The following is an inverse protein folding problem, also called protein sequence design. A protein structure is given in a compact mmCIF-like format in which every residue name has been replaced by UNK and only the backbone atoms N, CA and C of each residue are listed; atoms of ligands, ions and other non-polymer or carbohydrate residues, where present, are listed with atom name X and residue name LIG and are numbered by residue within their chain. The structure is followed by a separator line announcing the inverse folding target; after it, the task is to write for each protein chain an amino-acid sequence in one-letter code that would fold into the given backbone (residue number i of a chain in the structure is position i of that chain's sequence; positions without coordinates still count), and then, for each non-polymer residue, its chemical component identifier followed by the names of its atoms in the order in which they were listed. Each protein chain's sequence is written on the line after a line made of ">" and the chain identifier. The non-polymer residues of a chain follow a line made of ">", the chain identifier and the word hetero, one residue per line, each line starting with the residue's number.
data_IF_369447696969
#
_entry.id   IF_369447696969
#
_cell.length_a   1.000
_cell.length_b   1.000
_cell.length_c   1.000
_cell.angle_alpha   90.00
_cell.angle_beta   90.00
_cell.angle_gamma   90.00
#
_symmetry.space_group_name_H-M   'P 1'
#
loop_
_entity.id
_entity.type
_entity.pdbx_description
1 polymer ?
#
# COMPACT_ATOMS: atom_id res chain seq x y z
N UNK A 1 44.65 43.67 -5.51
CA UNK A 1 43.89 43.71 -4.29
C UNK A 1 42.35 43.35 -4.70
N UNK A 2 41.34 44.32 -5.26
CA UNK A 2 40.29 44.02 -5.92
C UNK A 2 40.06 42.64 -6.06
N UNK A 3 40.86 41.82 -7.05
CA UNK A 3 39.86 40.67 -7.50
C UNK A 3 40.32 39.63 -6.48
N UNK A 4 40.86 39.71 -5.48
CA UNK A 4 40.46 38.80 -4.20
C UNK A 4 39.21 38.77 -3.75
N UNK A 5 38.82 39.92 -3.49
CA UNK A 5 37.04 40.86 -2.87
C UNK A 5 35.99 40.19 -3.83
N UNK A 6 36.19 39.72 -5.18
CA UNK A 6 35.28 39.39 -6.16
C UNK A 6 34.93 38.01 -5.95
N UNK A 7 36.44 37.31 -5.54
CA UNK A 7 36.96 35.88 -5.89
C UNK A 7 35.97 35.53 -4.54
N UNK A 8 36.01 36.14 -3.15
CA UNK A 8 35.35 35.88 -1.73
C UNK A 8 33.81 35.70 -1.95
N UNK A 9 33.50 37.17 -2.52
CA UNK A 9 32.01 37.21 -2.80
C UNK A 9 31.43 36.18 -3.92
N UNK A 10 32.02 35.59 -4.76
CA UNK A 10 31.36 34.45 -5.49
C UNK A 10 31.04 33.41 -4.74
N UNK A 11 32.34 32.83 -4.30
CA UNK A 11 32.08 31.62 -3.54
C UNK A 11 31.16 31.40 -2.36
N UNK A 12 30.99 32.75 -1.75
CA UNK A 12 29.50 32.65 -0.26
C UNK A 12 28.48 32.71 -1.27
N UNK A 13 27.96 33.12 -2.54
CA UNK A 13 26.39 33.39 -3.09
C UNK A 13 26.35 32.13 -3.42
N UNK A 14 27.18 31.41 -4.31
CA UNK A 14 27.03 29.57 -4.44
C UNK A 14 26.99 28.70 -3.03
N UNK A 15 27.56 28.89 -1.87
CA UNK A 15 26.95 28.49 -0.41
C UNK A 15 25.94 28.53 0.01
N UNK A 16 25.47 30.15 -0.31
CA UNK A 16 23.95 30.44 0.05
C UNK A 16 22.69 29.71 -1.02
N UNK A 17 23.18 29.94 -2.36
CA UNK A 17 22.14 29.18 -3.38
C UNK A 17 22.40 27.57 -2.85
N UNK A 18 23.23 26.97 -2.74
CA UNK A 18 23.19 25.57 -2.22
C UNK A 18 22.45 25.39 -0.96
N UNK A 19 22.53 26.06 0.00
CA UNK A 19 21.63 26.06 1.08
C UNK A 19 20.24 26.01 0.86
N UNK A 20 20.11 26.82 -0.10
CA UNK A 20 18.29 27.57 -0.45
C UNK A 20 17.76 26.18 -1.59
N UNK A 21 19.02 24.99 -2.55
CA UNK A 21 18.35 23.72 -2.41
C UNK A 21 17.80 22.72 -1.56
N UNK A 22 18.69 22.69 -0.35
CA UNK A 22 18.04 21.79 1.12
C UNK A 22 16.89 22.39 1.76
N UNK A 23 16.56 23.74 1.23
CA UNK A 23 14.99 23.47 2.57
C UNK A 23 14.01 23.43 1.78
N UNK A 24 14.22 22.72 0.68
CA UNK A 24 12.32 22.15 0.04
C UNK A 24 12.35 20.73 0.79
N UNK A 25 11.90 20.39 1.84
CA UNK A 25 11.73 18.69 2.75
C UNK A 25 10.58 19.63 3.41
N UNK A 26 9.32 19.78 2.70
CA UNK A 26 8.42 20.39 3.14
C UNK A 26 7.68 19.28 3.05
N UNK A 27 7.85 18.09 4.11
CA UNK A 27 7.00 17.02 4.13
C UNK A 27 5.73 17.33 4.85
N UNK A 28 4.96 17.44 3.67
CA UNK A 28 3.27 17.49 3.57
C UNK A 28 2.83 16.27 4.43
N UNK A 29 2.98 16.51 5.84
CA UNK A 29 2.95 15.07 6.89
C UNK A 29 1.10 14.69 6.09
N UNK A 30 0.73 14.43 5.64
CA UNK A 30 -0.27 13.90 4.80
C UNK A 30 -1.02 13.07 5.97
N UNK A 31 -2.64 13.28 6.21
CA UNK A 31 -2.96 12.67 6.93
C UNK A 31 -4.50 11.59 6.47
N UNK A 32 -4.24 10.49 7.21
CA UNK A 32 -5.71 9.50 7.03
C UNK A 32 -6.99 10.23 7.09
N UNK A 33 -7.48 10.11 5.88
CA UNK A 33 -8.86 10.38 6.71
C UNK A 33 -9.91 9.43 7.47
N UNK A 34 -10.54 10.29 8.35
CA UNK A 34 -11.24 9.58 9.35
C UNK A 34 -12.15 8.46 9.02
N UNK A 35 -12.42 8.81 7.74
CA UNK A 35 -13.79 7.82 7.35
C UNK A 35 -13.03 6.86 7.12
N UNK A 36 -11.71 6.57 6.72
CA UNK A 36 -11.23 5.21 6.23
C UNK A 36 -11.00 4.56 7.91
N UNK A 37 -10.87 5.21 9.02
CA UNK A 37 -10.64 4.58 10.61
C UNK A 37 -11.74 3.49 10.94
N UNK A 38 -11.55 2.58 11.29
CA UNK A 38 -12.10 1.68 12.03
C UNK A 38 -12.59 0.26 10.63
N UNK A 39 -13.03 -0.71 11.65
CA UNK A 39 -13.13 -1.96 11.12
C UNK A 39 -13.71 -2.34 9.48
N UNK A 40 -13.21 -3.01 8.56
CA UNK A 40 -13.70 -3.34 7.86
C UNK A 40 -14.03 -4.87 7.20
N UNK A 41 -15.06 -5.17 6.10
CA UNK A 41 -15.46 -6.42 5.75
C UNK A 41 -15.41 -7.01 4.51
N UNK A 42 -14.91 -8.01 4.23
CA UNK A 42 -15.78 -8.58 3.01
C UNK A 42 -15.52 -10.15 2.76
N UNK A 43 -16.95 -10.60 2.86
CA UNK A 43 -17.43 -11.71 3.49
C UNK A 43 -16.53 -13.16 2.63
N UNK A 44 -16.61 -13.05 1.22
CA UNK A 44 -16.06 -13.71 0.77
C UNK A 44 -15.00 -13.50 -1.01
N UNK A 45 -14.35 -13.35 -1.24
CA UNK A 45 -13.89 -12.94 -2.57
C UNK A 45 -13.05 -14.36 -3.27
N UNK A 46 -13.01 -14.52 -4.27
CA UNK A 46 -12.38 -15.18 -5.22
C UNK A 46 -10.73 -15.15 -5.38
N UNK A 47 -9.69 -15.40 -4.30
CA UNK A 47 -8.65 -15.36 -4.24
C UNK A 47 -7.60 -16.09 -5.38
N UNK A 48 -7.02 -15.91 -6.49
CA UNK A 48 -5.61 -16.66 -7.04
C UNK A 48 -4.15 -16.22 -6.41
N UNK A 49 -4.13 -17.35 -6.02
CA UNK A 49 -2.12 -17.98 -5.89
C UNK A 49 -1.54 -18.22 -7.30
N UNK A 50 -0.42 -17.20 -7.27
CA UNK A 50 0.25 -17.85 -8.92
C UNK A 50 1.59 -18.35 -8.07
N UNK A 51 2.13 -19.57 -9.04
CA UNK A 51 3.22 -20.00 -8.53
C UNK A 51 4.06 -20.54 -10.23
N UNK A 52 5.51 -20.09 -9.49
CA UNK A 52 6.22 -20.46 -10.89
C UNK A 52 7.09 -21.93 -10.72
N UNK A 53 6.78 -23.23 -10.88
CA UNK A 53 7.17 -23.78 -10.75
C UNK A 53 8.52 -24.18 -11.59
N UNK A 54 8.62 -23.70 -12.77
CA UNK A 54 9.42 -24.01 -14.18
C UNK A 54 9.69 -22.35 -14.68
N UNK A 55 11.14 -22.02 -15.29
CA UNK A 55 11.18 -20.98 -15.80
C UNK A 55 10.17 -20.11 -16.87
N UNK A 56 9.29 -21.05 -17.51
CA UNK A 56 8.90 -20.73 -18.49
C UNK A 56 6.75 -20.69 -18.24
N UNK A 57 6.38 -21.62 -16.92
CA UNK A 57 5.18 -22.16 -16.48
C UNK A 57 4.61 -21.01 -15.06
N UNK A 58 3.62 -20.49 -15.31
CA UNK A 58 2.84 -20.14 -14.09
C UNK A 58 1.87 -21.03 -13.68
N UNK A 59 1.36 -21.44 -12.76
CA UNK A 59 0.00 -22.77 -12.31
C UNK A 59 -0.22 -21.55 -11.41
N UNK A 60 -1.60 -21.58 -11.32
CA UNK A 60 -2.59 -20.70 -10.83
C UNK A 60 -3.70 -21.51 -9.88
N UNK A 61 -3.82 -21.36 -8.15
CA UNK A 61 -4.52 -22.10 -7.18
C UNK A 61 -5.49 -21.14 -6.81
N UNK A 62 -6.54 -21.55 -7.46
CA UNK A 62 -7.51 -19.94 -6.54
C UNK A 62 -8.52 -21.33 -5.53
N UNK A 63 -8.89 -20.35 -4.43
CA UNK A 63 -10.25 -20.62 -3.84
C UNK A 63 -10.82 -19.31 -3.08
N UNK A 64 -11.80 -19.34 -2.08
CA UNK A 64 -12.45 -17.91 -1.55
C UNK A 64 -12.14 -17.96 -0.36
N UNK A 65 -11.78 -16.27 0.32
CA UNK A 65 -11.34 -16.19 1.24
C UNK A 65 -12.04 -15.02 2.32
N UNK A 66 -12.06 -15.17 3.51
CA UNK A 66 -13.28 -13.11 4.08
C UNK A 66 -11.95 -12.97 3.98
N UNK A 67 -11.89 -11.11 4.25
CA UNK A 67 -10.66 -10.07 3.99
C UNK A 67 -11.54 -9.42 5.25
N UNK A 68 -10.93 -9.39 6.37
CA UNK A 68 -11.25 -7.97 7.67
C UNK A 68 -9.65 -7.37 7.91
N UNK A 69 -10.28 -5.81 7.76
CA UNK A 69 -9.40 -5.34 8.25
C UNK A 69 -9.94 -4.26 8.92
N UNK A 70 -8.78 -3.86 10.02
CA UNK A 70 -9.02 -2.72 10.99
C UNK A 70 -7.90 -1.48 10.79
N UNK A 71 -8.33 -0.40 10.06
CA UNK A 71 -7.80 0.73 10.12
C UNK A 71 -7.73 1.62 11.24
N UNK A 72 -5.95 1.74 11.50
CA UNK A 72 -5.99 2.67 12.91
C UNK A 72 -5.69 4.05 12.56
N UNK A 73 -6.13 5.15 13.44
CA UNK A 73 -5.81 6.49 13.20
C UNK A 73 -4.17 6.69 12.62
N UNK A 74 -3.02 5.94 13.00
CA UNK A 74 -1.76 6.22 13.28
C UNK A 74 -1.16 5.52 12.07
N UNK A 75 -2.34 5.36 10.88
CA UNK A 75 -1.63 4.81 9.52
C UNK A 75 -0.95 3.06 9.73
N UNK A 76 -1.72 2.67 10.85
CA UNK A 76 -1.43 1.23 11.05
C UNK A 76 -2.69 0.48 10.37
N UNK A 77 -2.30 -0.48 9.98
CA UNK A 77 -3.91 -1.59 10.19
C UNK A 77 -3.80 -3.03 10.43
N UNK A 78 -4.39 -4.07 11.10
CA UNK A 78 -4.42 -5.19 11.51
C UNK A 78 -4.98 -5.67 10.25
N UNK A 79 -5.46 -6.96 10.48
CA UNK A 79 -6.43 -7.77 9.30
C UNK A 79 -5.94 -9.19 9.40
N UNK A 80 -7.11 -9.97 8.18
CA UNK A 80 -7.05 -11.13 8.29
C UNK A 80 -7.28 -11.11 6.46
N UNK A 81 -6.99 -12.34 6.00
CA UNK A 81 -7.38 -12.90 4.32
C UNK A 81 -7.06 -14.02 4.43
N UNK A 82 -8.29 -14.52 4.46
CA UNK A 82 -8.92 -16.23 5.11
C UNK A 82 -8.10 -16.45 6.16
N UNK A 83 -7.26 -17.61 6.44
CA UNK A 83 -6.50 -18.22 7.57
C UNK A 83 -5.42 -17.19 7.86
N UNK A 84 -5.05 -16.17 7.06
CA UNK A 84 -3.94 -16.14 7.37
C UNK A 84 -3.69 -14.40 7.67
N UNK A 85 -3.33 -14.11 8.79
CA UNK A 85 -3.05 -13.22 10.01
C UNK A 85 -2.27 -11.69 9.70
N UNK A 86 -2.25 -10.86 9.08
CA UNK A 86 -1.41 -9.83 9.49
C UNK A 86 -1.38 -8.49 10.76
N UNK A 87 -0.64 -7.71 11.27
CA UNK A 87 -0.32 -6.99 12.29
C UNK A 87 0.46 -6.04 11.80
N UNK A 88 0.04 -4.87 12.24
CA UNK A 88 1.06 -3.61 11.98
C UNK A 88 1.64 -2.96 10.66
N UNK A 89 0.41 -3.55 10.19
CA UNK A 89 0.29 -2.99 8.16
C UNK A 89 0.49 -1.50 8.25
N UNK A 90 1.41 -1.35 6.94
CA UNK A 90 1.63 0.35 6.88
C UNK A 90 0.56 0.53 5.90
N UNK A 91 -0.05 1.81 6.06
CA UNK A 91 -0.61 2.47 5.14
C UNK A 91 -0.36 3.85 5.34
N UNK A 92 0.28 3.86 2.87
CA UNK A 92 0.68 4.45 2.29
C UNK A 92 -0.41 4.88 1.38
N UNK A 93 -0.15 6.60 1.73
CA UNK A 93 -0.92 7.46 0.55
C UNK A 93 -0.39 6.63 -1.20
N UNK A 94 -1.08 6.28 -2.32
CA UNK A 94 -1.04 6.03 -3.34
C UNK A 94 -0.52 7.84 -4.06
N UNK A 95 0.23 7.77 -4.94
CA UNK A 95 1.20 9.09 -5.49
C UNK A 95 0.19 9.34 -6.38
N UNK A 96 -0.03 8.65 -7.20
CA UNK A 96 -1.59 8.89 -8.23
C UNK A 96 -2.63 9.84 -8.16
N UNK A 97 -3.02 10.05 -9.28
CA UNK A 97 -4.91 10.69 -8.62
C UNK A 97 -6.00 9.50 -8.75
N UNK A 98 -6.45 9.13 -7.52
CA UNK A 98 -7.11 8.20 -7.44
C UNK A 98 -8.31 8.37 -8.41
N UNK A 99 -9.05 9.29 -8.90
CA UNK A 99 -9.60 9.22 -10.14
C UNK A 99 -9.52 8.37 -11.79
N UNK A 100 -8.53 8.65 -12.01
CA UNK A 100 -7.61 8.04 -12.78
C UNK A 100 -7.05 6.39 -12.56
N UNK A 101 -6.39 6.40 -11.01
CA UNK A 101 -5.64 5.12 -10.61
C UNK A 101 -6.80 4.33 -10.28
N UNK A 102 -8.13 4.57 -9.35
CA UNK A 102 -8.70 3.54 -8.78
C UNK A 102 -8.30 3.25 -7.42
N UNK A 103 -7.15 4.35 -6.97
CA UNK A 103 -6.10 3.41 -6.08
C UNK A 103 -5.99 4.78 -4.85
N UNK A 104 -6.37 4.61 -3.96
CA UNK A 104 -6.45 5.88 -2.83
C UNK A 104 -5.20 5.94 -1.80
N UNK A 105 -5.35 4.54 -1.64
CA UNK A 105 -4.17 4.09 -0.01
C UNK A 105 -4.05 2.62 -0.82
N UNK A 106 -2.67 2.25 -0.03
CA UNK A 106 -1.97 0.50 -0.31
C UNK A 106 -1.95 0.36 1.39
N UNK A 107 -2.28 -0.21 1.54
CA UNK A 107 -1.82 -1.13 3.10
C UNK A 107 -0.68 -2.06 2.87
N UNK A 108 0.21 -2.27 3.29
CA UNK A 108 1.44 -3.15 3.11
C UNK A 108 1.09 -4.05 4.25
N UNK A 109 0.85 -5.92 3.97
CA UNK A 109 0.56 -6.33 4.93
C UNK A 109 1.30 -6.97 5.67
N UNK A 110 3.07 -6.94 4.75
CA UNK A 110 4.09 -7.82 5.21
C UNK A 110 3.89 -9.08 4.45
N UNK A 111 4.70 -10.25 5.12
CA UNK A 111 4.78 -11.44 4.81
C UNK A 111 3.94 -11.78 5.48
N UNK A 112 2.71 -12.65 4.82
CA UNK A 112 1.89 -13.70 5.19
C UNK A 112 1.57 -15.15 5.20
N UNK A 113 1.06 -15.52 5.68
CA UNK A 113 1.08 -17.08 5.41
C UNK A 113 0.05 -17.53 4.23
N UNK A 114 -0.30 -18.94 4.71
CA UNK A 114 -1.66 -19.36 3.29
C UNK A 114 -2.87 -19.05 3.76
N UNK A 115 -3.63 -18.36 2.65
CA UNK A 115 -4.62 -17.33 2.53
C UNK A 115 -5.85 -18.61 2.84
N UNK A 116 -5.75 -20.15 2.27
CA UNK A 116 -6.49 -20.98 2.43
C UNK A 116 -5.76 -22.01 2.54
N UNK A 117 -6.43 -23.48 2.74
CA UNK A 117 -6.11 -24.61 2.81
C UNK A 117 -4.76 -25.10 2.13
N UNK A 118 -5.68 -25.06 0.45
CA UNK A 118 -4.25 -25.44 -0.49
C UNK A 118 -3.88 -24.27 -1.09
N UNK A 119 -3.69 -23.30 -0.61
CA UNK A 119 -2.89 -22.28 -1.24
C UNK A 119 -1.20 -23.07 -1.19
N UNK A 120 -0.69 -22.74 -2.17
CA UNK A 120 0.48 -23.38 -2.83
C UNK A 120 1.75 -22.80 -2.03
N UNK A 121 2.11 -21.50 -1.45
CA UNK A 121 2.82 -20.93 -0.97
C UNK A 121 2.43 -20.84 0.69
N UNK A 122 3.18 -21.34 1.35
CA UNK A 122 3.35 -21.32 2.66
C UNK A 122 3.68 -19.77 2.91
N UNK A 123 4.45 -18.85 2.66
CA UNK A 123 4.30 -17.43 2.66
C UNK A 123 4.29 -16.53 1.44
N UNK A 124 4.33 -15.39 1.73
CA UNK A 124 4.04 -14.16 0.75
C UNK A 124 3.81 -12.81 1.28
N UNK A 125 4.50 -12.16 0.80
CA UNK A 125 4.53 -10.40 1.06
C UNK A 125 2.76 -10.03 0.30
N UNK A 126 2.16 -9.25 0.95
CA UNK A 126 1.08 -8.62 0.16
C UNK A 126 0.78 -7.36 0.55
N UNK A 127 -0.16 -6.89 -0.19
CA UNK A 127 -0.60 -5.41 -0.18
C UNK A 127 -2.24 -5.47 -0.32
N UNK A 128 -3.18 -4.82 0.23
CA UNK A 128 -4.17 -4.22 -0.15
C UNK A 128 -4.39 -2.95 -0.63
N UNK A 129 -4.73 -2.59 -2.38
CA UNK A 129 -5.09 -1.56 -2.56
C UNK A 129 -6.32 -1.03 -2.73
N UNK A 130 -6.25 -0.26 -1.62
CA UNK A 130 -7.63 0.10 -1.44
C UNK A 130 -8.00 1.68 -2.64
N UNK A 131 -9.59 1.67 -3.05
CA UNK A 131 -10.00 2.54 -3.51
C UNK A 131 -10.86 3.35 -2.58
N UNK A 132 -11.00 5.02 -3.53
CA UNK A 132 -11.74 5.88 -2.43
C UNK A 132 -13.28 5.34 -2.11
N UNK A 133 -13.74 5.21 -1.08
CA UNK A 133 -14.89 5.21 -0.24
C UNK A 133 -16.28 5.98 -1.66
N UNK A 134 -16.71 4.51 -2.07
CA UNK A 134 -17.98 4.87 -2.84
C UNK A 134 -19.36 5.67 -2.08
N UNK A 135 -20.40 6.12 -2.65
CA UNK A 135 -21.16 7.46 -2.17
C UNK A 135 -22.10 5.94 -1.35
N UNK A 136 -22.12 4.21 -1.22
CA UNK A 136 -22.74 3.59 -0.59
C UNK A 136 -21.77 3.53 0.30
N UNK A 137 -20.85 4.01 0.93
CA UNK A 137 -19.63 3.74 2.22
C UNK A 137 -18.72 2.30 2.34
N UNK A 138 -18.74 1.97 1.17
CA UNK A 138 -18.03 0.42 0.77
C UNK A 138 -16.35 1.28 -0.14
N UNK A 139 -15.97 0.52 0.15
CA UNK A 139 -14.45 0.35 -0.15
C UNK A 139 -14.01 -0.58 -1.57
N UNK A 140 -14.21 -0.67 -2.61
CA UNK A 140 -13.55 -1.56 -3.56
C UNK A 140 -11.71 -1.47 -3.67
N UNK A 141 -11.69 -2.51 -3.94
CA UNK A 141 -9.85 -2.55 -3.42
C UNK A 141 -9.33 -4.06 -4.17
N UNK A 142 -7.64 -4.36 -4.05
CA UNK A 142 -7.45 -5.25 -5.00
C UNK A 142 -6.13 -5.97 -3.60
N UNK A 143 -6.60 -7.03 -4.03
CA UNK A 143 -5.59 -8.01 -2.82
C UNK A 143 -4.30 -8.48 -4.11
N UNK A 144 -2.78 -7.75 -3.91
CA UNK A 144 -2.31 -7.69 -4.74
C UNK A 144 -0.97 -8.80 -3.99
N UNK A 145 -0.03 -9.81 -4.67
CA UNK A 145 1.30 -10.40 -4.52
C UNK A 145 2.13 -9.74 -4.75
N UNK A 146 2.96 -9.59 -3.75
CA UNK A 146 4.50 -8.90 -4.13
C UNK A 146 5.95 -9.71 -4.25
N UNK A 147 6.74 -9.74 -5.39
CA UNK A 147 7.37 -10.33 -6.02
C UNK A 147 8.44 -9.89 -6.42
N UNK A 148 9.41 -9.32 -5.08
CA UNK A 148 10.57 -8.32 -5.85
C UNK A 148 10.26 -6.78 -5.89
N UNK A 149 10.41 -5.98 -6.90
CA UNK A 149 9.70 -4.65 -7.45
C UNK A 149 8.14 -5.09 -8.19
N UNK A 150 7.61 -6.00 -7.99
CA UNK A 150 6.53 -6.23 -8.65
C UNK A 150 5.07 -6.53 -8.21
N UNK A 151 4.20 -6.09 -8.17
CA UNK A 151 3.13 -6.49 -8.01
C UNK A 151 1.91 -7.18 -8.80
N UNK A 152 1.49 -8.09 -8.31
CA UNK A 152 0.65 -9.44 -9.11
C UNK A 152 -0.89 -8.68 -8.30
N UNK A 153 -1.96 -9.43 -9.66
CA UNK A 153 -3.36 -8.98 -8.58
C UNK A 153 -4.16 -10.51 -8.48
N UNK A 154 -4.42 -10.71 -7.26
CA UNK A 154 -5.03 -12.29 -6.54
C UNK A 154 -6.33 -12.30 -6.57
N UNK A 155 -6.88 -10.80 -6.22
CA UNK A 155 -8.53 -10.67 -5.90
C UNK A 155 -8.83 -9.33 -6.34
N UNK A 156 -10.24 -8.70 -6.81
CA UNK A 156 -11.09 -7.28 -6.51
C UNK A 156 -11.73 -8.09 -5.16
N UNK A 157 -11.93 -6.74 -4.67
CA UNK A 157 -12.84 -7.42 -3.18
C UNK A 157 -13.88 -5.62 -3.01
N UNK A 158 -14.95 -5.73 -2.31
CA UNK A 158 -15.46 -4.36 -1.54
C UNK A 158 -15.22 -5.05 -0.14
N UNK A 159 -14.88 -4.08 0.28
CA UNK A 159 -15.08 -3.75 1.71
C UNK A 159 -16.28 -3.01 2.39
N UNK A 160 -17.01 -3.47 3.32
CA UNK A 160 -17.87 -2.94 4.14
C UNK A 160 -17.49 -2.34 5.51
N UNK A 161 -18.17 -1.41 5.84
CA UNK A 161 -18.05 -1.03 6.95
C UNK A 161 -18.42 -2.14 8.37
N UNK A 162 -17.51 -2.67 9.01
CA UNK A 162 -18.43 -3.44 10.11
C UNK A 162 -19.21 -2.04 10.99
N UNK A 163 -20.39 -2.91 11.08
CA UNK A 163 -21.59 -1.93 12.00
C UNK A 163 -20.95 -2.61 13.32
N UNK A 164 -20.92 -1.35 14.39
CA UNK A 164 -20.17 -1.73 15.86
C UNK A 164 -21.66 -2.56 16.54
#
# INVERSE_FOLDING_TARGET
>A
MLNQIFSILKSKLYIILLLLFFSSCNSNKWVLPQVYVGKWFSPKSKITVRTKPHFASFEFTSDSAAISIRINSDKTADGSIGSAVFTHGMIRKNRGNPERTGVSYIIECGEIGKIFKIDPKERKEVELWLGPISKNGTIEGELRYTEGMSQFPMAGFELEKARN
#
